data_IF_131178609680
#
_entry.id   IF_131178609680
#
_cell.length_a   1.000
_cell.length_b   1.000
_cell.length_c   1.000
_cell.angle_alpha   90.00
_cell.angle_beta   90.00
_cell.angle_gamma   90.00
#
_symmetry.space_group_name_H-M   'P 1'
#
loop_
_entity.id
_entity.type
_entity.pdbx_description
1 polymer ?
#
# COMPACT_ATOMS: atom_id res chain seq x y z
N UNK A 1 13.98 -11.33 3.09
CA UNK A 1 13.26 -10.31 3.45
C UNK A 1 12.06 -10.43 3.64
N UNK A 2 11.08 -9.60 4.57
CA UNK A 2 10.53 -10.11 5.48
C UNK A 2 9.00 -10.27 4.53
N UNK A 3 8.60 -9.98 3.84
CA UNK A 3 7.65 -10.08 2.85
C UNK A 3 7.79 -10.91 1.33
N UNK A 4 9.31 -11.91 1.73
CA UNK A 4 9.16 -12.96 0.62
C UNK A 4 9.88 -12.64 -0.58
N UNK A 5 10.35 -11.81 -0.95
CA UNK A 5 11.58 -11.36 -2.05
C UNK A 5 12.28 -12.20 -2.52
N UNK A 6 12.96 -12.39 -3.18
CA UNK A 6 14.19 -13.14 -3.29
C UNK A 6 13.98 -14.80 -3.78
N UNK A 7 12.88 -15.34 -3.19
CA UNK A 7 12.63 -16.59 -3.08
C UNK A 7 11.16 -17.00 -3.57
N UNK A 8 11.08 -18.32 -3.82
CA UNK A 8 10.02 -18.59 -4.75
C UNK A 8 8.54 -18.65 -3.43
N UNK A 9 7.21 -17.69 -3.76
CA UNK A 9 6.51 -18.30 -2.94
C UNK A 9 5.94 -19.70 -3.07
N UNK A 10 6.19 -20.30 -3.51
CA UNK A 10 5.72 -21.90 -3.45
C UNK A 10 4.00 -21.87 -3.64
N UNK A 11 3.78 -21.29 -5.02
CA UNK A 11 2.49 -21.20 -5.56
C UNK A 11 2.21 -22.69 -6.72
N UNK A 12 2.93 -23.71 -5.91
CA UNK A 12 2.79 -24.78 -7.11
C UNK A 12 2.80 -25.01 -8.47
N UNK A 13 3.37 -24.27 -9.00
CA UNK A 13 3.55 -23.80 -10.32
C UNK A 13 4.69 -23.87 -10.95
N UNK A 14 4.89 -24.89 -12.44
CA UNK A 14 6.41 -24.68 -12.76
C UNK A 14 7.11 -23.32 -13.52
N UNK A 15 8.37 -23.26 -12.61
CA UNK A 15 9.23 -22.21 -13.69
C UNK A 15 8.80 -20.88 -12.56
N UNK A 16 8.67 -21.29 -11.40
CA UNK A 16 8.46 -20.09 -10.41
C UNK A 16 10.03 -19.34 -10.86
N UNK A 17 9.98 -18.03 -11.04
CA UNK A 17 11.33 -16.76 -10.65
C UNK A 17 11.20 -16.41 -9.52
N UNK A 18 12.32 -16.10 -8.66
CA UNK A 18 12.94 -15.61 -7.72
C UNK A 18 12.98 -14.02 -7.75
N UNK A 19 12.87 -13.39 -9.10
CA UNK A 19 13.63 -11.89 -9.00
C UNK A 19 14.93 -11.88 -8.56
N UNK A 20 15.41 -10.32 -8.49
CA UNK A 20 16.40 -10.00 -8.20
C UNK A 20 16.39 -8.91 -6.95
N UNK A 21 16.95 -9.12 -6.18
CA UNK A 21 17.56 -8.00 -4.83
C UNK A 21 19.29 -8.02 -4.59
N UNK A 22 19.65 -7.04 -3.84
CA UNK A 22 20.89 -7.17 -3.04
C UNK A 22 20.45 -8.38 -1.81
N UNK A 23 21.89 -8.66 -1.18
CA UNK A 23 22.05 -8.98 -0.08
C UNK A 23 22.51 -7.78 0.52
N UNK A 24 21.79 -7.82 2.23
CA UNK A 24 22.15 -6.56 2.95
C UNK A 24 23.61 -6.29 2.93
N UNK A 25 24.44 -6.78 3.15
CA UNK A 25 26.03 -7.27 2.95
C UNK A 25 26.79 -6.86 1.44
N UNK A 26 26.22 -6.63 0.81
CA UNK A 26 26.18 -5.88 -0.93
C UNK A 26 25.97 -4.81 -0.90
N UNK A 27 24.79 -4.12 0.16
CA UNK A 27 24.30 -3.54 -0.51
C UNK A 27 25.06 -1.95 0.11
N UNK A 28 25.23 -0.99 -1.00
CA UNK A 28 25.94 -0.15 -0.91
C UNK A 28 24.80 1.34 -0.27
N UNK A 29 25.47 2.74 -0.35
CA UNK A 29 24.36 3.45 0.33
C UNK A 29 23.61 4.48 -1.26
N UNK A 30 23.83 3.80 -2.29
CA UNK A 30 23.32 4.15 -3.44
C UNK A 30 22.03 3.07 -3.79
N UNK A 31 22.71 1.86 -3.50
CA UNK A 31 21.68 0.67 -3.56
C UNK A 31 20.50 0.85 -2.68
N UNK A 32 20.50 1.26 -1.45
CA UNK A 32 20.07 1.28 -0.51
C UNK A 32 18.67 2.59 -0.35
N UNK A 33 19.23 3.45 -1.03
CA UNK A 33 18.38 4.77 -1.58
C UNK A 33 18.00 4.14 -2.32
N UNK A 34 17.94 3.60 -3.71
CA UNK A 34 17.35 3.47 -4.90
C UNK A 34 16.52 2.22 -4.38
N UNK A 35 16.50 1.37 -3.55
CA UNK A 35 15.26 0.54 -3.41
C UNK A 35 14.63 1.30 -2.17
N UNK A 36 14.63 2.27 -1.69
CA UNK A 36 13.87 2.64 -0.90
C UNK A 36 12.77 2.76 -1.26
N UNK A 37 12.60 3.38 -2.67
CA UNK A 37 11.63 3.93 -3.74
C UNK A 37 11.18 3.23 -4.62
N UNK A 38 11.98 2.01 -4.98
CA UNK A 38 11.43 0.75 -5.56
C UNK A 38 12.14 0.66 -6.73
N UNK A 39 13.63 1.59 -6.76
CA UNK A 39 14.78 0.96 -7.95
C UNK A 39 15.71 -0.14 -7.22
N UNK A 40 16.46 -0.79 -8.84
CA UNK A 40 17.72 -1.91 -8.09
C UNK A 40 17.26 -2.79 -7.81
N UNK A 41 16.25 -3.34 -7.79
CA UNK A 41 15.47 -4.46 -7.36
C UNK A 41 14.56 -5.59 -8.51
N UNK A 42 14.02 -6.08 -8.64
CA UNK A 42 13.46 -7.21 -9.27
C UNK A 42 12.50 -8.11 -8.82
N UNK A 43 11.32 -8.34 -9.02
CA UNK A 43 10.31 -9.18 -8.02
C UNK A 43 9.07 -9.63 -8.93
N UNK A 44 8.93 -10.83 -8.67
CA UNK A 44 7.75 -11.92 -9.78
C UNK A 44 6.69 -10.82 -9.49
N UNK A 45 5.72 -10.93 -10.50
CA UNK A 45 4.29 -10.29 -10.14
C UNK A 45 3.56 -11.19 -9.24
N UNK A 46 3.56 -12.29 -8.82
CA UNK A 46 3.13 -12.96 -7.60
C UNK A 46 3.54 -12.90 -6.36
N UNK A 47 5.16 -12.42 -6.76
CA UNK A 47 5.63 -12.01 -5.32
C UNK A 47 5.12 -10.75 -4.90
N UNK A 48 4.91 -9.90 -5.64
CA UNK A 48 4.34 -8.10 -5.35
C UNK A 48 3.32 -8.63 -4.83
N UNK A 49 2.07 -9.13 -5.59
CA UNK A 49 0.84 -9.07 -4.84
C UNK A 49 0.86 -9.80 -3.83
N UNK A 50 1.24 -10.93 -3.59
CA UNK A 50 1.78 -11.77 -2.13
C UNK A 50 2.00 -10.67 -1.19
N UNK A 51 2.85 -9.60 -1.45
CA UNK A 51 3.13 -8.91 -0.28
C UNK A 51 1.87 -7.79 -0.09
N UNK A 52 1.07 -7.00 -1.12
CA UNK A 52 0.10 -6.45 -0.95
C UNK A 52 -1.05 -7.19 -0.11
N UNK A 53 -1.15 -8.52 -0.27
CA UNK A 53 -2.67 -9.27 0.18
C UNK A 53 -2.10 -9.36 1.33
N UNK A 54 -0.62 -9.71 1.95
CA UNK A 54 0.25 -9.72 3.17
C UNK A 54 -0.41 -8.31 4.47
N UNK A 55 -0.15 -7.20 3.57
CA UNK A 55 -0.61 -5.65 4.20
C UNK A 55 -2.06 -5.80 4.27
N UNK A 56 -2.97 -6.26 3.38
CA UNK A 56 -4.51 -6.13 3.50
C UNK A 56 -5.18 -7.57 4.35
N UNK A 57 -3.95 -8.15 4.98
CA UNK A 57 -4.22 -9.26 5.50
C UNK A 57 -3.62 -9.32 7.21
N UNK A 58 -4.02 -8.50 7.68
CA UNK A 58 -3.07 -7.68 9.04
C UNK A 58 -1.81 -8.42 9.40
N UNK A 59 -1.23 -8.03 7.83
CA UNK A 59 0.67 -7.99 7.81
C UNK A 59 1.00 -9.63 7.86
N UNK A 60 -0.14 -10.47 7.75
CA UNK A 60 0.28 -12.16 7.43
C UNK A 60 0.70 -12.55 6.28
N UNK A 61 1.56 -12.56 6.06
CA UNK A 61 2.10 -13.41 4.30
C UNK A 61 1.19 -14.82 4.47
N UNK A 62 0.35 -15.05 3.12
CA UNK A 62 -0.11 -16.58 2.81
C UNK A 62 0.88 -17.04 1.69
N UNK A 63 1.11 -18.52 1.85
CA UNK A 63 1.63 -19.18 0.60
C UNK A 63 0.48 -19.25 -0.05
N UNK A 64 0.74 -18.31 -1.53
CA UNK A 64 -0.23 -18.36 -2.61
C UNK A 64 -0.97 -20.07 -2.87
N UNK A 65 -1.77 -19.88 -3.22
CA UNK A 65 -2.65 -21.29 -3.90
C UNK A 65 -3.47 -20.96 -4.94
N UNK A 66 -3.45 -21.74 -6.00
CA UNK A 66 -4.89 -21.52 -6.97
C UNK A 66 -5.10 -23.23 -6.87
N UNK A 67 -5.14 -24.27 -6.23
CA UNK A 67 -5.71 -25.46 -6.06
C UNK A 67 -6.41 -25.69 -5.07
N UNK A 68 -7.52 -25.61 -5.19
CA UNK A 68 -8.76 -25.68 -3.28
C UNK A 68 -8.46 -27.18 -2.79
N UNK A 69 -8.76 -28.14 -3.90
CA UNK A 69 -8.90 -29.65 -3.52
C UNK A 69 -9.22 -30.33 -5.24
N UNK A 70 -8.94 -31.29 -4.81
CA UNK A 70 -8.81 -32.56 -5.60
C UNK A 70 -9.88 -33.54 -5.35
N UNK A 71 -10.91 -33.95 -6.89
CA UNK A 71 -11.56 -34.82 -6.31
C UNK A 71 -11.72 -35.84 -7.37
N UNK A 72 -12.55 -37.21 -6.48
CA UNK A 72 -12.74 -38.51 -7.91
C UNK A 72 -13.82 -37.75 -8.58
N UNK A 73 -13.91 -39.02 -9.81
CA UNK A 73 -15.19 -38.94 -10.68
C UNK A 73 -16.37 -38.91 -9.98
N UNK A 74 -16.28 -39.46 -8.94
CA UNK A 74 -18.12 -39.50 -7.91
C UNK A 74 -18.13 -37.68 -6.97
N UNK A 75 -16.89 -37.14 -7.28
CA UNK A 75 -16.98 -35.60 -6.53
C UNK A 75 -16.42 -35.51 -5.20
N UNK A 76 -15.94 -36.59 -4.71
CA UNK A 76 -15.38 -37.09 -3.52
C UNK A 76 -14.07 -36.49 -3.30
N UNK A 77 -13.77 -35.66 -1.90
CA UNK A 77 -12.05 -34.65 -2.08
C UNK A 77 -11.58 -35.68 -1.53
N UNK A 78 -10.45 -36.00 -2.61
CA UNK A 78 -9.37 -37.19 -2.41
C UNK A 78 -8.14 -35.83 -1.50
N UNK A 79 -7.98 -34.64 -1.99
CA UNK A 79 -6.93 -34.49 -1.14
C UNK A 79 -7.71 -32.65 -1.32
N UNK A 80 -7.64 -31.92 -0.05
CA UNK A 80 -7.68 -30.92 0.04
C UNK A 80 -6.36 -29.82 0.42
N UNK A 81 -6.46 -28.60 0.00
CA UNK A 81 -5.12 -27.42 -0.08
C UNK A 81 -6.15 -26.38 1.27
N UNK A 82 -5.40 -26.25 2.31
CA UNK A 82 -5.99 -25.41 3.31
C UNK A 82 -4.81 -23.96 3.20
N UNK A 83 -5.56 -22.72 3.42
CA UNK A 83 -4.73 -21.25 3.79
C UNK A 83 -3.33 -21.55 4.23
N UNK A 84 -2.35 -21.59 4.13
CA UNK A 84 -1.08 -21.84 5.09
C UNK A 84 -0.68 -20.13 5.21
N UNK A 85 -0.32 -19.85 6.30
CA UNK A 85 0.51 -18.76 6.80
C UNK A 85 2.00 -18.91 7.12
N UNK A 86 2.62 -18.05 5.65
CA UNK A 86 4.30 -18.59 5.78
C UNK A 86 4.90 -17.88 7.47
N UNK A 87 4.41 -16.53 7.41
CA UNK A 87 4.95 -15.60 8.39
C UNK A 87 4.08 -14.46 8.81
N UNK A 88 4.19 -13.54 9.95
CA UNK A 88 3.73 -12.34 9.44
C UNK A 88 5.05 -11.72 9.58
N UNK A 89 4.89 -11.00 8.17
CA UNK A 89 5.51 -10.23 7.63
C UNK A 89 5.63 -8.32 7.97
N UNK A 90 5.37 -8.13 8.55
CA UNK A 90 4.59 -6.46 9.54
C UNK A 90 3.45 -7.03 10.51
N UNK A 91 3.54 -6.22 11.59
CA UNK A 91 2.79 -5.88 12.94
C UNK A 91 1.36 -5.63 11.78
N UNK A 92 0.26 -5.98 12.87
CA UNK A 92 -1.32 -5.61 12.17
C UNK A 92 -1.20 -3.95 12.11
N UNK A 93 -0.80 -3.63 13.42
CA UNK A 93 -0.87 -1.90 13.44
C UNK A 93 0.02 -1.10 12.07
N UNK A 94 0.76 -1.64 11.97
CA UNK A 94 1.90 -1.31 10.48
C UNK A 94 0.94 -1.47 9.38
N UNK A 95 0.35 -2.86 9.49
CA UNK A 95 -0.72 -2.82 7.58
C UNK A 95 -1.80 -2.05 8.09
N UNK A 96 -2.49 -2.07 9.14
CA UNK A 96 -3.73 -0.76 8.92
C UNK A 96 -3.03 0.54 8.74
N UNK A 97 -2.06 0.99 9.09
CA UNK A 97 -1.12 2.04 8.61
C UNK A 97 -1.09 2.34 7.39
N UNK A 98 -0.56 1.16 6.78
CA UNK A 98 -0.50 1.22 5.37
C UNK A 98 -1.31 1.18 4.31
N UNK A 99 -2.61 0.44 4.64
CA UNK A 99 -3.87 0.33 4.18
C UNK A 99 -4.62 1.58 4.19
N UNK A 100 -4.26 2.63 5.24
CA UNK A 100 -4.91 4.66 5.46
C UNK A 100 -3.87 4.99 4.02
N UNK A 101 -2.45 4.54 4.38
CA UNK A 101 -1.24 5.76 3.15
C UNK A 101 -2.20 5.16 1.69
N UNK A 102 -2.22 3.61 1.74
CA UNK A 102 -2.61 3.76 0.25
C UNK A 102 -3.89 4.22 0.16
N UNK A 103 -4.69 3.93 1.08
CA UNK A 103 -6.39 4.84 0.87
C UNK A 103 -6.28 5.85 0.55
N UNK A 104 -5.42 6.73 1.04
CA UNK A 104 -4.85 8.71 0.90
C UNK A 104 -4.67 8.84 -0.50
N UNK A 105 -3.78 7.33 -1.13
CA UNK A 105 -3.38 7.86 -2.36
C UNK A 105 -4.10 7.75 -3.53
N UNK A 106 -5.19 6.97 -3.16
CA UNK A 106 -6.47 6.97 -4.24
C UNK A 106 -7.55 8.28 -4.35
N UNK A 107 -7.51 8.18 -2.78
CA UNK A 107 -8.28 9.60 -2.50
C UNK A 107 -7.94 10.59 -3.16
N UNK A 108 -6.60 10.93 -2.70
CA UNK A 108 -6.09 12.11 -2.68
C UNK A 108 -4.82 12.50 -3.30
N UNK A 109 -4.31 11.25 -4.14
CA UNK A 109 -2.83 11.21 -5.11
C UNK A 109 -2.83 10.71 -6.11
N UNK A 110 -2.04 10.11 -6.60
CA UNK A 110 -2.07 9.50 -8.06
C UNK A 110 -2.94 8.51 -8.17
N UNK A 111 -3.43 7.85 -7.30
CA UNK A 111 -4.30 6.65 -7.68
C UNK A 111 -5.82 6.98 -8.00
N UNK A 112 -6.17 8.62 -8.09
CA UNK A 112 -7.83 8.79 -8.02
C UNK A 112 -8.43 8.18 -9.60
N UNK A 113 -7.72 7.89 -10.42
CA UNK A 113 -8.26 7.38 -11.61
C UNK A 113 -8.95 5.71 -11.13
N UNK A 114 -8.58 5.49 -10.19
CA UNK A 114 -9.04 3.66 -9.60
C UNK A 114 -10.42 4.34 -8.72
N UNK A 115 -10.91 5.22 -8.26
CA UNK A 115 -11.86 5.31 -7.23
C UNK A 115 -13.25 4.99 -7.69
N UNK A 116 -13.44 4.48 -7.34
CA UNK A 116 -15.45 3.52 -7.15
C UNK A 116 -15.90 4.24 -6.14
N UNK A 117 -17.25 4.40 -6.82
CA UNK A 117 -18.27 5.17 -6.07
C UNK A 117 -18.98 3.78 -4.89
N UNK A 118 -18.78 4.22 -3.78
CA UNK A 118 -19.47 3.16 -2.66
C UNK A 118 -18.57 2.74 -2.16
N UNK A 119 -17.15 2.35 -2.72
CA UNK A 119 -16.19 1.13 -2.26
C UNK A 119 -14.67 2.27 -2.14
N UNK A 120 -14.65 2.39 -1.09
CA UNK A 120 -12.82 2.68 -0.06
C UNK A 120 -12.19 1.71 -1.11
N UNK A 121 -11.34 2.34 -1.87
CA UNK A 121 -10.02 1.39 -2.01
C UNK A 121 -9.02 2.45 -2.03
N UNK A 122 -7.32 1.24 -1.58
CA UNK A 122 -6.37 1.44 -1.23
C UNK A 122 -5.62 1.49 -2.88
N UNK A 123 -4.37 1.98 -3.23
CA UNK A 123 -3.70 1.90 -3.68
C UNK A 123 -2.28 1.86 -3.93
N UNK A 124 -1.79 1.75 -4.99
CA UNK A 124 -0.07 2.27 -5.23
C UNK A 124 0.19 2.21 -6.53
N UNK A 125 0.84 3.14 -7.58
CA UNK A 125 1.15 3.45 -8.86
C UNK A 125 2.71 3.07 -8.89
N UNK A 126 3.17 2.60 -9.81
CA UNK A 126 4.40 2.01 -9.71
C UNK A 126 4.98 2.93 -11.52
N UNK A 127 5.92 2.99 -11.92
CA UNK A 127 6.85 3.14 -13.33
C UNK A 127 8.07 2.90 -13.35
N UNK A 128 8.51 1.80 -13.57
CA UNK A 128 10.09 1.73 -13.63
C UNK A 128 10.73 1.43 -15.06
N UNK A 129 11.88 2.10 -15.12
CA UNK A 129 12.28 1.97 -16.14
C UNK A 129 12.65 0.44 -16.26
N UNK A 130 13.00 -0.11 -17.57
CA UNK A 130 13.51 -1.22 -17.96
C UNK A 130 15.08 -0.85 -17.54
N UNK A 131 15.47 -2.18 -17.13
CA UNK A 131 16.97 -2.54 -17.36
C UNK A 131 17.51 -2.73 -18.39
N UNK A 132 18.22 -2.93 -19.62
CA UNK A 132 18.29 -3.74 -20.89
C UNK A 132 19.93 -3.71 -21.22
N UNK A 133 20.65 -4.12 -21.16
CA UNK A 133 22.36 -4.62 -21.25
C UNK A 133 22.81 -3.85 -20.13
N UNK A 134 22.24 -4.16 -18.93
CA UNK A 134 22.58 -3.69 -17.46
C UNK A 134 22.62 -2.14 -17.35
N UNK A 135 22.01 -2.00 -18.09
CA UNK A 135 21.62 -0.02 -18.41
C UNK A 135 20.18 0.34 -18.18
N UNK A 136 19.88 0.85 -17.49
CA UNK A 136 18.10 1.94 -17.41
C UNK A 136 18.22 2.56 -18.92
N UNK A 137 17.11 1.82 -19.61
CA UNK A 137 16.86 2.39 -20.95
C UNK A 137 15.54 3.44 -20.77
N UNK A 138 15.96 5.06 -21.29
CA UNK A 138 14.79 5.63 -21.61
C UNK A 138 14.13 5.40 -22.82
N UNK A 139 12.77 5.56 -22.24
CA UNK A 139 11.98 5.49 -23.05
C UNK A 139 11.09 3.69 -23.23
N UNK A 140 11.76 2.88 -22.01
CA UNK A 140 11.35 1.62 -22.22
C UNK A 140 10.60 1.72 -20.25
N UNK A 141 9.67 1.54 -20.46
CA UNK A 141 8.92 1.30 -18.95
C UNK A 141 8.09 0.23 -18.47
N UNK A 142 7.79 -0.69 -17.23
CA UNK A 142 7.05 -0.75 -16.72
C UNK A 142 6.26 -0.21 -16.31
N UNK A 143 4.78 0.48 -16.45
CA UNK A 143 3.92 0.70 -15.72
C UNK A 143 2.91 -0.47 -14.33
N UNK A 144 3.00 -0.28 -13.56
CA UNK A 144 1.93 -0.98 -12.69
C UNK A 144 0.99 -0.36 -11.40
N UNK A 145 0.43 -1.16 -11.21
CA UNK A 145 -0.64 -0.78 -10.26
C UNK A 145 -1.59 -1.72 -9.24
N UNK A 146 -1.20 -1.75 -7.82
CA UNK A 146 -1.55 -2.27 -6.79
C UNK A 146 -2.73 -1.80 -6.13
N UNK A 147 -3.72 -2.73 -6.13
CA UNK A 147 -4.92 -1.83 -5.28
C UNK A 147 -5.10 -3.11 -4.44
N UNK A 148 -6.22 -2.63 -3.43
CA UNK A 148 -6.97 -3.63 -2.39
C UNK A 148 -8.27 -3.09 -2.10
N UNK A 149 -9.17 -4.05 -2.04
CA UNK A 149 -10.72 -3.56 -1.95
C UNK A 149 -11.32 -4.43 -0.87
N UNK A 150 -12.49 -3.73 -0.45
CA UNK A 150 -12.32 -2.77 0.14
C UNK A 150 -11.47 -2.11 1.77
N UNK A 151 -11.57 -1.50 1.82
CA UNK A 151 -9.76 -0.77 2.76
C UNK A 151 -10.67 -1.63 4.36
N UNK A 152 -12.06 -1.50 4.58
CA UNK A 152 -12.71 -1.73 6.11
C UNK A 152 -12.38 -3.11 6.01
N UNK A 153 -12.63 -3.65 4.62
CA UNK A 153 -12.72 -5.41 5.36
C UNK A 153 -11.95 -5.92 3.60
N UNK A 154 -10.80 -6.00 3.23
CA UNK A 154 -10.28 -6.46 2.57
C UNK A 154 -10.07 -8.04 2.00
N UNK A 155 -10.89 -7.95 0.76
CA UNK A 155 -11.25 -9.13 -0.05
C UNK A 155 -11.05 -9.09 -1.13
N UNK A 156 -10.27 -8.52 -2.05
CA UNK A 156 -9.38 -8.59 -2.92
C UNK A 156 -8.16 -7.39 -2.65
N UNK A 157 -6.52 -7.75 -3.28
CA UNK A 157 -5.75 -7.69 -3.58
C UNK A 157 -5.80 -7.68 -4.85
N UNK A 158 -5.03 -7.00 -5.74
CA UNK A 158 -4.98 -6.71 -7.42
C UNK A 158 -3.88 -5.91 -7.84
N UNK A 159 -3.05 -6.83 -8.84
CA UNK A 159 -2.19 -6.07 -9.51
C UNK A 159 -1.96 -6.34 -11.07
N UNK A 160 -1.70 -4.88 -11.51
CA UNK A 160 -1.80 -4.33 -13.08
C UNK A 160 -0.37 -4.62 -13.12
N UNK A 161 -0.15 -5.17 -14.31
CA UNK A 161 1.13 -4.95 -15.11
C UNK A 161 0.98 -4.63 -16.49
N UNK A 162 2.05 -2.78 -16.98
CA UNK A 162 1.72 -3.16 -18.39
C UNK A 162 3.13 -3.32 -18.73
N UNK A 163 3.70 -3.81 -19.73
CA UNK A 163 5.13 -3.92 -19.98
C UNK A 163 5.35 -2.89 -21.37
N UNK A 164 6.04 -1.58 -21.73
CA UNK A 164 6.24 -0.97 -22.25
C UNK A 164 4.98 -0.47 -22.85
N UNK A 165 4.22 0.49 -22.53
CA UNK A 165 2.69 0.64 -22.65
C UNK A 165 3.45 1.42 -23.87
N UNK A 166 2.07 1.58 -25.08
CA UNK A 166 2.61 2.51 -26.00
C UNK A 166 1.33 3.44 -26.03
N UNK A 167 1.88 4.80 -26.38
CA UNK A 167 1.00 5.84 -26.48
C UNK A 167 1.62 7.18 -25.82
N UNK A 168 0.87 7.90 -25.49
CA UNK A 168 1.50 9.84 -25.03
C UNK A 168 1.56 9.32 -23.76
N UNK A 169 1.59 8.49 -22.60
CA UNK A 169 1.79 8.28 -20.95
C UNK A 169 2.51 6.66 -20.95
N UNK A 170 3.28 6.79 -20.32
CA UNK A 170 3.75 5.45 -19.40
C UNK A 170 3.74 5.60 -18.09
N UNK A 171 2.97 6.42 -17.44
CA UNK A 171 2.76 6.56 -15.94
C UNK A 171 1.17 5.38 -15.39
N UNK A 172 1.92 5.00 -14.33
CA UNK A 172 0.78 3.99 -14.22
C UNK A 172 -0.52 4.59 -13.38
N UNK A 173 -0.58 5.59 -13.14
CA UNK A 173 -1.78 6.20 -12.93
C UNK A 173 -2.76 6.64 -14.10
N UNK A 174 -1.77 7.14 -15.50
CA UNK A 174 -2.92 7.49 -16.34
C UNK A 174 -3.23 6.00 -17.59
N UNK A 175 -2.52 5.26 -17.14
CA UNK A 175 -2.32 3.99 -18.19
C UNK A 175 -3.43 2.64 -17.62
N UNK A 176 -3.21 2.91 -15.91
CA UNK A 176 -3.72 1.61 -15.61
C UNK A 176 -4.56 2.30 -14.97
N UNK A 177 -5.30 3.13 -14.43
CA UNK A 177 -6.05 3.28 -13.22
C UNK A 177 -7.35 3.51 -13.92
N UNK A 178 -7.89 3.70 -15.01
CA UNK A 178 -9.05 2.95 -15.40
C UNK A 178 -9.37 1.76 -15.63
N UNK A 179 -8.18 1.12 -15.87
CA UNK A 179 -7.83 -0.48 -16.10
C UNK A 179 -8.48 -1.14 -14.85
N UNK A 180 -7.62 -1.03 -13.72
CA UNK A 180 -7.69 -1.30 -12.51
C UNK A 180 -9.16 -1.15 -11.52
N UNK A 181 -10.10 0.48 -11.90
CA UNK A 181 -11.17 0.63 -11.41
C UNK A 181 -11.74 -0.10 -12.13
N UNK A 182 -11.90 -0.93 -13.30
CA UNK A 182 -13.09 -1.69 -14.38
C UNK A 182 -13.24 -2.94 -13.65
N UNK A 183 -11.54 -3.37 -13.49
CA UNK A 183 -11.51 -4.80 -12.97
C UNK A 183 -11.66 -5.11 -11.56
N UNK A 184 -11.72 -4.01 -10.56
CA UNK A 184 -12.11 -4.27 -9.76
C UNK A 184 -13.29 -3.84 -9.06
N UNK A 185 -14.17 -3.26 -9.89
CA UNK A 185 -15.68 -2.80 -10.10
C UNK A 185 -16.05 -4.33 -10.09
N UNK A 186 -15.80 -5.04 -12.00
CA UNK A 186 -16.22 -6.32 -11.68
C UNK A 186 -16.22 -7.45 -10.48
N UNK A 187 -15.27 -7.49 -10.02
CA UNK A 187 -15.05 -8.43 -9.15
C UNK A 187 -15.34 -7.71 -7.99
N UNK A 188 -15.54 -7.02 -7.31
CA UNK A 188 -16.52 -6.71 -6.54
C UNK A 188 -17.66 -6.49 -6.58
N UNK A 189 -18.34 -6.89 -7.71
CA UNK A 189 -19.81 -7.34 -7.39
C UNK A 189 -20.15 -8.42 -7.92
N UNK A 190 -18.97 -9.19 -8.55
CA UNK A 190 -18.78 -10.82 -8.79
C UNK A 190 -18.90 -10.90 -7.20
N UNK A 191 -17.92 -10.54 -6.51
CA UNK A 191 -18.51 -11.57 -4.74
C UNK A 191 -19.21 -10.50 -4.02
N UNK A 192 -20.19 -10.26 -4.47
CA UNK A 192 -21.28 -9.49 -3.90
C UNK A 192 -20.86 -8.68 -2.93
N UNK A 193 -19.73 -7.75 -3.12
CA UNK A 193 -19.02 -6.70 -1.96
C UNK A 193 -20.63 -5.84 -1.95
N UNK A 194 -21.43 -5.05 -1.47
CA UNK A 194 -22.34 -4.37 -1.34
C UNK A 194 -21.56 -2.71 -1.25
N UNK A 195 -21.95 -1.93 -2.11
CA UNK A 195 -21.30 -0.25 -1.25
C UNK A 195 -21.73 0.02 -0.42
N UNK A 196 -20.44 0.71 0.35
CA UNK A 196 -20.87 1.22 1.51
C UNK A 196 -21.29 2.53 1.32
N UNK A 197 -22.91 2.33 1.78
CA UNK A 197 -23.93 3.74 1.83
C UNK A 197 -22.87 5.03 1.95
N UNK A 198 -22.06 5.08 3.46
CA UNK A 198 -21.13 6.21 3.67
C UNK A 198 -20.10 6.32 2.61
N UNK A 199 -19.56 5.88 1.92
CA UNK A 199 -18.68 6.16 0.68
C UNK A 199 -19.13 6.77 -0.74
N UNK A 200 -20.33 6.18 -1.04
CA UNK A 200 -21.67 7.37 -1.74
C UNK A 200 -21.92 8.25 -1.53
N UNK A 201 -21.54 8.42 -0.22
CA UNK A 201 -21.95 10.20 0.46
C UNK A 201 -20.73 11.05 -0.14
N UNK A 202 -19.98 10.44 0.33
CA UNK A 202 -18.42 10.92 0.34
C UNK A 202 -18.03 11.65 -0.86
N UNK A 203 -18.73 10.63 -2.10
CA UNK A 203 -18.23 11.53 -3.52
C UNK A 203 -19.25 12.73 -4.08
N UNK A 204 -19.71 12.85 -3.07
CA UNK A 204 -20.54 14.27 -2.94
C UNK A 204 -19.57 15.47 -2.46
N UNK A 205 -19.07 16.28 -2.32
CA UNK A 205 -18.25 17.43 -2.63
C UNK A 205 -17.59 17.95 -1.01
N UNK A 206 -18.50 16.68 -0.02
CA UNK A 206 -17.98 16.89 1.38
C UNK A 206 -16.45 16.24 1.93
N UNK A 207 -15.35 17.40 1.79
CA UNK A 207 -14.13 16.92 1.83
C UNK A 207 -13.90 17.93 3.20
N UNK A 208 -13.75 17.14 4.38
CA UNK A 208 -13.93 17.59 5.62
C UNK A 208 -12.19 18.12 5.36
N UNK A 209 -12.05 19.42 6.21
CA UNK A 209 -10.63 19.61 6.11
C UNK A 209 -9.54 19.17 7.48
N UNK A 210 -9.06 18.65 7.28
CA UNK A 210 -8.34 18.46 8.62
C UNK A 210 -8.12 19.47 9.58
N UNK A 211 -8.55 19.50 10.89
CA UNK A 211 -8.36 20.43 11.63
C UNK A 211 -6.57 20.34 11.86
N UNK A 212 -6.21 21.50 12.88
CA UNK A 212 -4.68 21.83 12.86
C UNK A 212 -5.16 21.00 14.55
N UNK A 213 -4.11 19.77 14.55
CA UNK A 213 -4.19 19.20 15.85
C UNK A 213 -2.71 19.07 16.29
N UNK A 214 -2.00 19.74 15.40
CA UNK A 214 -0.28 19.46 16.29
C UNK A 214 -0.58 20.29 17.53
N UNK A 215 0.36 19.96 18.81
CA UNK A 215 0.60 20.38 19.97
C UNK A 215 -0.45 20.64 20.16
N UNK A 216 -1.64 19.46 20.31
CA UNK A 216 -2.75 18.67 21.57
C UNK A 216 -2.70 17.44 21.66
N UNK A 217 -3.23 17.36 23.27
CA UNK A 217 -3.47 15.68 23.15
C UNK A 217 -4.31 14.91 22.51
N UNK A 218 -3.61 13.62 22.37
CA UNK A 218 -3.93 12.76 21.17
C UNK A 218 -5.48 12.69 22.43
N UNK A 219 -5.92 12.26 23.20
CA UNK A 219 -7.65 11.90 23.52
C UNK A 219 -8.17 12.86 23.08
N UNK A 220 -7.78 14.29 23.01
CA UNK A 220 -8.80 15.58 22.77
C UNK A 220 -9.03 15.28 20.88
N UNK A 221 -7.72 14.97 20.65
CA UNK A 221 -7.57 14.81 19.13
C UNK A 221 -8.56 14.18 18.19
N UNK A 222 -8.06 12.73 19.14
CA UNK A 222 -9.01 11.35 18.60
C UNK A 222 -10.47 11.78 18.05
N UNK A 223 -11.47 12.43 19.92
CA UNK A 223 -12.01 12.65 19.79
C UNK A 223 -12.80 13.81 18.49
N UNK A 224 -12.10 14.63 18.62
CA UNK A 224 -12.51 15.33 17.17
C UNK A 224 -12.03 14.94 16.36
N UNK A 225 -11.83 14.20 15.69
CA UNK A 225 -11.74 13.61 14.47
C UNK A 225 -12.87 12.47 14.04
N UNK A 226 -13.23 11.76 15.61
CA UNK A 226 -14.28 10.59 15.49
C UNK A 226 -15.64 11.63 14.96
N UNK A 227 -15.86 12.97 15.63
CA UNK A 227 -16.93 13.89 15.39
C UNK A 227 -16.90 13.86 14.52
N UNK A 228 -15.86 14.65 13.39
CA UNK A 228 -15.80 14.99 12.08
C UNK A 228 -15.74 13.53 11.14
N UNK A 229 -15.97 12.14 11.38
CA UNK A 229 -16.44 11.24 11.08
C UNK A 229 -15.43 11.07 10.19
N UNK A 230 -13.96 11.09 10.52
CA UNK A 230 -12.50 11.13 10.35
C UNK A 230 -11.66 9.78 11.13
N UNK A 231 -11.28 8.56 10.90
CA UNK A 231 -10.99 7.55 11.44
C UNK A 231 -9.51 7.69 12.06
N UNK A 232 -8.77 7.44 12.87
CA UNK A 232 -7.08 7.63 13.03
C UNK A 232 -6.43 6.69 13.06
N UNK A 233 -5.32 6.45 13.05
CA UNK A 233 -4.22 5.24 13.49
C UNK A 233 -3.17 5.52 14.12
N UNK A 234 -2.13 5.34 14.89
CA UNK A 234 -0.97 5.71 15.61
C UNK A 234 0.16 4.70 14.84
N UNK A 235 1.14 5.87 15.02
CA UNK A 235 2.92 5.09 14.52
C UNK A 235 3.45 3.67 15.06
N UNK A 236 3.45 3.05 14.39
CA UNK A 236 3.80 1.69 15.09
C UNK A 236 4.69 1.19 16.10
N UNK A 237 5.51 2.54 16.18
CA UNK A 237 7.00 2.73 16.75
C UNK A 237 6.78 2.99 18.15
N UNK A 238 5.10 3.63 18.77
CA UNK A 238 5.48 3.68 19.97
C UNK A 238 4.72 3.23 20.50
N UNK A 239 4.24 2.63 22.02
CA UNK A 239 3.64 2.52 22.71
C UNK A 239 2.29 2.73 22.82
N UNK A 240 1.31 2.62 23.45
CA UNK A 240 0.09 3.39 23.09
C UNK A 240 -0.27 4.22 24.06
N UNK A 241 0.90 5.28 24.33
CA UNK A 241 0.96 6.60 25.31
C UNK A 241 -0.38 7.32 25.26
N UNK A 242 -1.76 6.74 25.13
CA UNK A 242 -3.01 8.47 24.90
C UNK A 242 -2.53 9.65 25.81
N UNK A 243 -1.93 9.86 26.80
CA UNK A 243 -1.40 10.86 27.35
C UNK A 243 -0.30 11.40 26.37
N UNK A 244 0.04 11.63 25.12
CA UNK A 244 1.58 11.89 24.46
C UNK A 244 0.41 13.34 23.79
N UNK A 245 1.67 14.25 23.18
CA UNK A 245 0.56 15.42 22.49
C UNK A 245 1.30 14.79 20.88
N UNK A 246 0.22 14.92 19.98
CA UNK A 246 0.53 15.15 18.41
C UNK A 246 1.23 15.76 18.07
N UNK A 247 2.25 15.09 17.54
CA UNK A 247 3.61 16.32 16.88
C UNK A 247 3.27 16.21 15.57
N UNK A 248 2.59 15.53 14.47
CA UNK A 248 2.43 15.84 12.85
C UNK A 248 1.33 14.57 12.94
N UNK A 249 0.90 14.87 11.53
CA UNK A 249 -0.05 13.95 11.20
C UNK A 249 0.31 13.79 9.40
N UNK A 250 -0.60 12.73 8.88
CA UNK A 250 -0.68 12.09 7.37
C UNK A 250 -1.89 11.77 7.09
N UNK A 251 -2.64 12.34 6.19
CA UNK A 251 -2.40 13.55 5.94
C UNK A 251 -2.33 14.79 6.69
N UNK A 252 -1.55 16.02 6.13
CA UNK A 252 -1.70 17.34 6.93
C UNK A 252 -2.91 17.76 7.54
N UNK A 253 -2.97 18.52 7.97
CA UNK A 253 -3.73 19.77 8.92
C UNK A 253 -3.78 20.40 7.67
N UNK A 254 -5.00 21.08 7.42
CA UNK A 254 -5.08 21.64 6.10
C UNK A 254 -5.64 20.99 5.04
N UNK A 255 -5.19 19.82 4.63
CA UNK A 255 -5.41 19.29 3.65
C UNK A 255 -7.11 18.69 3.62
N UNK A 256 -7.19 18.95 2.45
CA UNK A 256 -9.14 18.08 2.21
C UNK A 256 -8.73 16.83 1.93
N UNK A 257 -9.75 15.82 2.79
CA UNK A 257 -9.94 14.21 2.95
C UNK A 257 -11.35 13.96 2.86
N UNK A 258 -11.60 13.07 2.47
CA UNK A 258 -13.24 12.37 2.28
C UNK A 258 -13.66 11.71 3.37
N UNK A 259 -14.60 12.12 3.83
CA UNK A 259 -15.68 11.95 5.30
C UNK A 259 -14.91 10.06 4.97
N UNK A 260 -14.65 9.35 6.44
CA UNK A 260 -14.30 8.20 6.63
C UNK A 260 -12.69 8.02 6.25
N UNK A 261 -12.18 8.76 6.01
CA UNK A 261 -11.38 8.54 5.86
C UNK A 261 -9.76 8.57 6.94
N UNK A 262 -8.79 7.93 7.13
CA UNK A 262 -8.24 7.40 8.28
C UNK A 262 -6.90 8.29 8.05
N UNK A 263 -6.37 9.71 9.53
CA UNK A 263 -5.46 9.92 9.25
C UNK A 263 -4.51 9.31 10.46
N UNK A 264 -3.46 9.32 10.19
CA UNK A 264 -2.09 9.05 10.79
C UNK A 264 -1.34 9.77 11.09
N UNK A 265 -1.65 9.50 12.68
CA UNK A 265 -1.02 10.54 13.48
C UNK A 265 0.23 10.01 14.92
N UNK A 266 1.13 11.39 14.67
CA UNK A 266 2.47 10.61 15.30
C UNK A 266 2.35 11.61 16.53
N UNK A 267 2.70 10.65 17.63
CA UNK A 267 2.64 11.54 18.99
C UNK A 267 3.83 11.14 19.10
N UNK A 268 4.32 12.55 20.10
CA UNK A 268 5.51 12.56 20.42
C UNK A 268 5.40 13.32 22.79
N UNK A 269 6.67 13.25 23.11
CA UNK A 269 6.99 13.87 24.24
C UNK A 269 7.05 15.63 23.72
N UNK A 270 6.56 16.21 24.73
CA UNK A 270 6.62 17.96 25.00
C UNK A 270 8.14 18.85 25.05
N UNK A 271 8.85 17.38 24.96
CA UNK A 271 10.62 17.65 25.27
C UNK A 271 10.83 17.33 24.23
N UNK A 272 10.09 17.10 22.49
CA UNK A 272 11.69 17.37 21.56
C UNK A 272 12.12 18.41 21.17
N UNK A 273 13.42 18.60 21.19
CA UNK A 273 14.46 18.87 20.88
C UNK A 273 14.48 19.36 19.17
N UNK A 274 14.21 20.30 18.63
CA UNK A 274 14.43 20.96 17.45
C UNK A 274 15.59 20.40 16.93
N UNK A 275 15.91 19.67 16.47
CA UNK A 275 17.32 19.62 15.98
C UNK A 275 16.71 20.74 14.68
N UNK A 276 17.34 21.68 14.69
CA UNK A 276 17.98 22.55 13.23
C UNK A 276 18.98 21.88 12.40
N UNK A 277 18.16 21.90 11.06
CA UNK A 277 19.11 21.39 10.20
C UNK A 277 20.00 21.98 9.43
N UNK A 278 21.53 21.52 9.73
CA UNK A 278 22.66 22.53 9.05
C UNK A 278 22.52 22.92 8.03
N UNK A 279 22.56 24.17 8.06
CA UNK A 279 23.18 24.53 6.44
C UNK A 279 23.99 23.70 5.67
N UNK A 280 23.54 22.70 4.15
CA UNK A 280 24.21 22.20 3.47
C UNK A 280 24.61 22.97 2.39
N UNK A 281 23.80 24.32 2.02
CA UNK A 281 24.56 24.99 0.59
C UNK A 281 25.75 25.00 0.89
N UNK A 282 25.95 24.00 -0.58
CA UNK A 282 28.01 24.22 -1.06
C UNK A 282 28.07 23.42 -0.14
N UNK A 283 28.05 22.46 0.43
CA UNK A 283 28.74 21.41 0.49
C UNK A 283 28.48 20.41 -0.12
N UNK A 284 30.02 19.31 0.25
CA UNK A 284 29.53 18.28 -0.57
C UNK A 284 29.25 16.71 0.25
N UNK A 285 28.74 15.92 -0.57
CA UNK A 285 28.22 14.51 -0.19
C UNK A 285 29.58 13.93 0.90
N UNK A 286 31.04 14.67 0.99
CA UNK A 286 31.63 13.99 1.96
C UNK A 286 31.84 15.04 2.87
N UNK A 287 30.84 16.40 3.02
CA UNK A 287 31.32 17.35 4.48
C UNK A 287 29.67 17.22 4.75
#
# INVERSE_FOLDING_TARGET
TAFGFGKPTGIALPGEGVGMQYTVSKMGPVELATTSFGQSISVTPIQMVSAISAVANDGKLMKPRIVKEVTDENGEIVESFEPEVVKRAVSKTTADQMLAIMESVVANGSGSATKIDGYRIGGKTGTAQKVIDGKYQSGYYIASFAAVAPIEDPQVALLVIVDEPKGASYFGSTVLGPVVRQIMQDILRYLGVKPNAQAVIENNDSKIVIPEIRNRKYSEVAIELEKLGIGHVLDAQQEIDTSGIVIDSFPKPGDKVPQGSSVMLYIGSSTDETIIMPDLSGKTVKE
#
